data_IF_025566885790
#
_entry.id   IF_025566885790
#
_cell.length_a   1.000
_cell.length_b   1.000
_cell.length_c   1.000
_cell.angle_alpha   90.00
_cell.angle_beta   90.00
_cell.angle_gamma   90.00
#
_symmetry.space_group_name_H-M   'P 1'
#
loop_
_entity.id
_entity.type
_entity.pdbx_description
1 polymer ?
#
# COMPACT_ATOMS: atom_id res chain seq x y z
N UNK A 1 9.43 13.25 -30.57
CA UNK A 1 9.95 12.36 -29.42
C UNK A 1 9.03 11.77 -28.48
N UNK A 2 9.40 10.34 -28.27
CA UNK A 2 8.83 10.20 -27.59
C UNK A 2 8.49 10.12 -26.16
N UNK A 3 7.03 10.86 -25.78
CA UNK A 3 6.95 10.90 -24.14
C UNK A 3 7.43 9.98 -23.38
N UNK A 4 7.94 10.35 -22.40
CA UNK A 4 7.83 8.92 -21.32
C UNK A 4 6.64 8.61 -21.07
N UNK A 5 6.24 7.38 -21.06
CA UNK A 5 5.34 7.42 -20.50
C UNK A 5 5.35 7.62 -18.83
N UNK A 6 4.15 8.06 -18.24
CA UNK A 6 3.72 8.69 -16.93
C UNK A 6 3.81 7.72 -15.75
N UNK A 7 4.91 7.69 -14.96
CA UNK A 7 4.94 6.50 -14.41
C UNK A 7 3.60 6.56 -13.13
N UNK A 8 2.86 5.42 -12.55
CA UNK A 8 1.86 5.68 -11.71
C UNK A 8 2.02 6.92 -10.62
N UNK A 9 3.54 6.69 -10.10
CA UNK A 9 3.48 7.54 -8.93
C UNK A 9 3.36 9.18 -9.82
N UNK A 10 3.54 9.58 -11.27
CA UNK A 10 3.65 10.57 -12.00
C UNK A 10 1.82 11.08 -11.98
N UNK A 11 1.27 10.03 -12.57
CA UNK A 11 -0.48 9.98 -12.53
C UNK A 11 -1.20 9.94 -10.92
N UNK A 12 -0.55 9.66 -9.66
CA UNK A 12 -1.50 9.83 -8.38
C UNK A 12 -1.17 11.18 -7.70
N UNK A 13 -0.36 12.03 -8.49
CA UNK A 13 -0.37 12.89 -8.72
C UNK A 13 1.43 13.64 -7.76
N UNK A 14 2.09 12.69 -7.87
CA UNK A 14 3.43 12.76 -7.32
C UNK A 14 3.15 12.05 -5.46
N UNK A 15 4.24 12.96 -4.70
CA UNK A 15 4.49 12.69 -3.38
C UNK A 15 3.19 12.95 -3.03
N UNK A 16 2.99 14.83 -3.44
CA UNK A 16 1.63 15.11 -2.34
C UNK A 16 0.18 14.68 -3.23
N UNK A 17 0.29 13.54 -3.84
CA UNK A 17 -0.24 12.47 -4.36
C UNK A 17 -0.66 11.87 -3.20
N UNK A 18 0.51 10.63 -3.03
CA UNK A 18 0.96 9.83 -2.31
C UNK A 18 0.59 10.02 -0.40
N UNK A 19 0.82 11.38 -0.18
CA UNK A 19 0.30 11.98 0.92
C UNK A 19 -0.93 12.02 1.46
N UNK A 20 -1.51 12.78 0.54
CA UNK A 20 -3.56 12.52 0.48
C UNK A 20 -3.75 11.22 0.63
N UNK A 21 -3.70 10.45 -0.25
CA UNK A 21 -4.17 8.91 -0.25
C UNK A 21 -3.82 7.96 0.94
N UNK A 22 -2.44 7.98 1.56
CA UNK A 22 -2.58 7.51 2.63
C UNK A 22 -3.32 7.60 3.80
N UNK A 23 -3.02 9.48 4.23
CA UNK A 23 -3.60 9.70 5.34
C UNK A 23 -5.16 9.38 4.83
N UNK A 24 -5.93 9.72 3.59
CA UNK A 24 -7.19 9.13 3.66
C UNK A 24 -7.65 7.33 4.23
N UNK A 25 -6.67 6.83 3.28
CA UNK A 25 -6.27 5.40 3.15
C UNK A 25 -6.65 5.08 5.02
N UNK A 26 -5.55 5.59 5.40
CA UNK A 26 -5.11 5.07 7.08
C UNK A 26 -6.60 5.19 8.16
N UNK A 27 -7.07 6.85 7.39
CA UNK A 27 -8.26 6.37 8.19
C UNK A 27 -9.48 5.92 8.35
N UNK A 28 -9.35 4.87 6.85
CA UNK A 28 -10.54 3.48 6.65
C UNK A 28 -9.97 2.38 7.36
N UNK A 29 -8.48 2.26 7.38
CA UNK A 29 -7.86 0.84 7.89
C UNK A 29 -8.03 0.96 9.24
N UNK A 30 -7.68 2.14 10.34
CA UNK A 30 -8.14 1.95 11.56
C UNK A 30 -9.21 2.25 11.98
N UNK A 31 -10.74 2.98 10.68
CA UNK A 31 -11.91 2.14 11.19
C UNK A 31 -12.52 0.68 11.21
N UNK A 32 -11.71 0.07 10.22
CA UNK A 32 -11.55 -1.22 10.22
C UNK A 32 -11.68 -1.98 11.61
N UNK A 33 -12.78 -2.62 12.67
CA UNK A 33 -12.61 -3.44 13.23
C UNK A 33 -11.62 -4.73 13.06
N UNK A 34 -11.82 -5.27 11.98
CA UNK A 34 -11.01 -6.46 11.33
C UNK A 34 -9.23 -6.26 11.07
N UNK A 35 -9.23 -4.92 10.94
CA UNK A 35 -7.73 -4.75 10.69
C UNK A 35 -7.19 -3.45 12.12
N UNK A 36 -7.96 -2.77 12.51
CA UNK A 36 -7.08 -1.95 13.70
C UNK A 36 -6.74 -2.61 14.83
N UNK A 37 -7.31 -3.75 15.27
CA UNK A 37 -5.79 -4.80 16.38
C UNK A 37 -4.76 -4.78 15.61
N UNK A 38 -4.01 -5.30 14.38
CA UNK A 38 -2.73 -5.16 13.96
C UNK A 38 -2.40 -3.71 14.00
N UNK A 39 -2.92 -2.40 14.57
CA UNK A 39 -1.91 -1.07 14.53
C UNK A 39 -1.82 -0.67 15.85
N UNK A 40 -2.36 -1.58 16.88
CA UNK A 40 -2.25 -1.35 18.06
C UNK A 40 -1.05 -0.79 18.89
N UNK A 41 -1.18 0.10 19.39
CA UNK A 41 0.32 0.83 19.34
C UNK A 41 1.43 1.12 18.51
N UNK A 42 0.83 1.35 17.33
CA UNK A 42 1.68 1.35 16.42
C UNK A 42 1.69 2.97 16.02
N UNK A 43 3.02 3.73 15.74
CA UNK A 43 3.43 5.19 15.57
C UNK A 43 2.52 5.66 15.00
N UNK A 44 1.53 6.23 14.61
CA UNK A 44 0.84 6.06 12.82
C UNK A 44 1.95 7.46 12.42
N UNK A 45 2.68 8.24 13.05
CA UNK A 45 3.18 8.76 11.90
C UNK A 45 4.49 8.39 11.28
N UNK A 46 4.95 7.49 11.93
CA UNK A 46 5.93 6.09 11.73
C UNK A 46 5.96 5.66 10.20
N UNK A 47 4.19 5.08 10.88
CA UNK A 47 3.50 4.33 9.39
C UNK A 47 3.40 4.81 8.39
N UNK A 48 2.40 5.75 8.14
CA UNK A 48 2.37 6.61 7.38
C UNK A 48 3.61 7.53 6.66
N UNK A 49 4.52 7.62 7.08
CA UNK A 49 5.92 8.28 6.39
C UNK A 49 6.45 6.58 5.52
N UNK A 50 6.24 5.57 6.59
CA UNK A 50 6.95 4.38 5.78
C UNK A 50 5.76 3.72 4.54
N UNK A 51 4.77 4.58 4.98
CA UNK A 51 3.71 3.81 3.29
C UNK A 51 3.58 4.69 2.15
N UNK A 52 4.04 5.97 2.65
CA UNK A 52 4.20 6.87 1.53
C UNK A 52 5.86 6.85 0.41
N UNK A 53 6.61 5.60 1.70
CA UNK A 53 7.59 5.60 1.13
C UNK A 53 7.88 3.96 -0.17
N UNK A 54 7.14 3.74 0.75
CA UNK A 54 6.46 2.29 -0.28
C UNK A 54 5.66 2.16 -1.42
N UNK A 55 4.66 3.17 -0.94
CA UNK A 55 3.96 3.36 -2.04
C UNK A 55 4.37 4.41 -3.19
N UNK A 56 5.84 5.24 -3.01
CA UNK A 56 6.45 6.06 -4.01
C UNK A 56 7.53 5.45 -4.18
N UNK A 57 7.74 3.96 -4.02
CA UNK A 57 9.03 2.80 -4.99
C UNK A 57 7.87 2.12 -5.78
N UNK A 58 6.47 1.42 -4.95
CA UNK A 58 5.90 0.30 -5.39
C UNK A 58 5.26 1.46 -6.98
N UNK A 59 4.89 2.59 -7.00
CA UNK A 59 4.03 3.17 -8.07
C UNK A 59 5.74 3.89 -9.04
N UNK A 60 6.94 3.21 -9.38
CA UNK A 60 7.79 3.53 -9.60
C UNK A 60 8.30 5.10 -9.98
N UNK A 61 7.88 5.60 -8.66
CA UNK A 61 8.21 7.02 -8.27
C UNK A 61 9.66 6.92 -8.05
N UNK A 62 10.37 8.19 -8.08
CA UNK A 62 11.85 8.35 -7.10
C UNK A 62 12.92 7.69 -6.05
N UNK A 63 11.88 7.49 -4.92
CA UNK A 63 11.66 7.52 -3.68
C UNK A 63 12.41 5.56 -3.83
N UNK A 64 13.37 5.35 -3.61
CA UNK A 64 13.66 3.67 -2.80
C UNK A 64 13.38 3.45 -1.52
N UNK A 65 12.17 2.54 -1.28
CA UNK A 65 12.21 2.10 0.13
C UNK A 65 13.05 1.30 0.74
N UNK A 66 13.87 2.52 1.71
CA UNK A 66 14.58 2.03 2.49
C UNK A 66 14.65 0.90 3.45
N UNK A 67 13.52 0.26 3.70
CA UNK A 67 12.85 -0.11 5.15
C UNK A 67 12.97 -1.63 5.08
N UNK A 68 12.93 -2.37 6.11
CA UNK A 68 13.12 -3.69 5.96
C UNK A 68 12.06 -4.78 5.49
N UNK A 69 12.27 -5.94 4.51
CA UNK A 69 11.39 -6.17 3.87
C UNK A 69 10.29 -6.32 4.12
N UNK A 70 9.21 -6.55 3.38
CA UNK A 70 7.92 -6.70 3.28
C UNK A 70 6.98 -7.77 4.55
N UNK A 71 7.90 -8.83 4.21
CA UNK A 71 8.43 -10.48 5.23
C UNK A 71 8.90 -10.14 6.13
N UNK A 72 9.58 -9.51 6.93
CA UNK A 72 10.20 -9.47 8.10
C UNK A 72 9.70 -8.45 8.97
N UNK A 73 8.58 -7.71 8.58
CA UNK A 73 7.98 -6.83 9.08
C UNK A 73 6.73 -7.07 9.72
N UNK A 74 6.48 -8.26 8.62
CA UNK A 74 5.13 -8.73 8.31
C UNK A 74 4.75 -9.71 9.37
N UNK A 75 6.46 -10.63 9.36
CA UNK A 75 6.33 -12.12 9.91
C UNK A 75 5.45 -12.30 11.60
N UNK A 76 4.75 -13.63 11.63
CA UNK A 76 4.37 -13.95 12.69
C UNK A 76 3.10 -12.61 13.18
N UNK A 77 2.46 -12.19 12.38
CA UNK A 77 1.53 -11.11 13.05
C UNK A 77 0.09 -11.77 12.98
N UNK A 78 -0.03 -12.99 12.32
CA UNK A 78 -1.29 -13.52 12.12
C UNK A 78 -2.14 -12.94 10.72
N UNK A 79 -1.33 -12.25 9.96
CA UNK A 79 -1.79 -11.48 8.45
C UNK A 79 -2.44 -13.01 7.81
N UNK A 80 -3.89 -12.97 7.31
CA UNK A 80 -4.62 -13.79 7.08
C UNK A 80 -4.90 -13.37 5.24
N UNK A 81 -5.30 -14.09 4.47
CA UNK A 81 -5.40 -13.26 3.04
C UNK A 81 -6.68 -12.76 3.03
N UNK A 82 -7.52 -13.10 3.91
CA UNK A 82 -9.01 -12.18 4.21
C UNK A 82 -8.71 -10.99 4.62
N UNK A 83 -7.26 -10.43 5.55
CA UNK A 83 -7.21 -9.07 5.98
C UNK A 83 -6.37 -8.49 5.16
N UNK A 84 -5.74 -9.01 4.50
CA UNK A 84 -4.77 -8.21 3.23
C UNK A 84 -5.99 -8.09 2.46
N UNK A 85 -6.94 -9.01 2.22
CA UNK A 85 -8.25 -7.97 1.05
C UNK A 85 -8.60 -7.27 1.49
N UNK A 86 -9.28 -7.26 2.61
CA UNK A 86 -9.96 -6.27 3.09
C UNK A 86 -8.92 -5.12 3.22
N UNK A 87 -7.52 -4.97 3.72
CA UNK A 87 -6.87 -3.80 3.29
C UNK A 87 -6.84 -3.00 1.74
N UNK A 88 -6.43 -4.14 1.17
CA UNK A 88 -6.56 -3.22 0.01
C UNK A 88 -8.08 -3.36 -0.62
N UNK A 89 -9.07 -3.67 -0.43
CA UNK A 89 -10.33 -2.97 -0.25
C UNK A 89 -10.51 -1.35 -0.24
N UNK A 90 -10.23 -1.15 1.30
CA UNK A 90 -9.80 0.25 1.33
C UNK A 90 -8.84 0.99 0.73
N UNK A 91 -7.81 0.35 0.17
CA UNK A 91 -7.11 1.27 -0.63
C UNK A 91 -7.89 1.35 -1.99
N UNK A 92 -8.36 0.37 -2.57
CA UNK A 92 -9.49 0.76 -4.05
C UNK A 92 -10.46 1.79 -3.88
N UNK A 93 -11.45 1.91 -2.15
CA UNK A 93 -12.32 2.98 -1.84
C UNK A 93 -11.30 4.21 -1.54
N UNK A 94 -10.48 4.26 -1.25
CA UNK A 94 -9.91 5.49 -0.97
C UNK A 94 -9.46 6.18 -2.19
N UNK A 95 -8.79 5.36 -3.36
CA UNK A 95 -8.31 5.71 -4.46
C UNK A 95 -9.35 6.26 -5.29
N UNK A 96 -10.57 5.51 -5.19
CA UNK A 96 -11.55 6.09 -5.90
C UNK A 96 -12.25 7.40 -5.56
N UNK A 97 -12.05 7.54 -4.22
CA UNK A 97 -12.63 8.73 -3.65
C UNK A 97 -11.77 10.11 -3.88
N UNK A 98 -10.33 9.72 -3.93
CA UNK A 98 -9.44 10.80 -4.15
C UNK A 98 -9.53 11.16 -6.11
N UNK A 99 -10.43 10.61 -6.74
CA UNK A 99 -11.12 10.66 -7.80
C UNK A 99 -9.91 10.48 -9.03
N UNK A 100 -8.89 9.50 -8.79
CA UNK A 100 -8.32 8.73 -9.79
C UNK A 100 -8.78 7.90 -11.38
N UNK A 101 -8.82 7.95 -11.56
CA UNK A 101 -8.70 6.80 -12.82
C UNK A 101 -9.54 5.25 -12.86
N UNK A 102 -10.41 4.82 -13.35
CA UNK A 102 -10.69 3.57 -13.26
C UNK A 102 -9.31 2.67 -13.24
N UNK A 103 -8.92 2.67 -14.70
CA UNK A 103 -7.53 2.37 -15.05
C UNK A 103 -6.73 2.65 -13.98
N UNK A 104 -6.00 3.72 -13.68
CA UNK A 104 -4.85 4.04 -12.52
C UNK A 104 -5.12 2.96 -11.18
N UNK A 105 -6.61 3.13 -10.51
CA UNK A 105 -7.40 2.21 -9.80
C UNK A 105 -6.84 1.10 -9.96
N UNK A 106 -6.87 0.49 -11.29
CA UNK A 106 -7.05 -1.28 -11.09
C UNK A 106 -5.65 -1.76 -11.08
N UNK A 107 -4.52 -0.68 -11.71
CA UNK A 107 -3.00 -0.97 -11.96
C UNK A 107 -2.55 -0.90 -10.96
N UNK A 108 -2.66 -0.26 -9.76
CA UNK A 108 -2.01 -0.43 -8.74
C UNK A 108 -2.60 -1.03 -7.40
N UNK A 109 -3.87 -1.01 -7.67
CA UNK A 109 -4.38 -2.58 -7.22
C UNK A 109 -4.05 -3.80 -7.52
N UNK A 110 -3.50 -4.05 -8.46
CA UNK A 110 -3.07 -5.30 -8.90
C UNK A 110 -1.31 -5.33 -9.09
N UNK A 111 -0.80 -3.94 -8.40
CA UNK A 111 0.51 -4.00 -8.09
C UNK A 111 0.91 -4.08 -6.64
N UNK A 112 -0.23 -3.83 -5.82
CA UNK A 112 -0.50 -3.75 -4.49
C UNK A 112 -0.71 -5.71 -4.28
N UNK A 113 -1.29 -6.09 -5.26
CA UNK A 113 -1.51 -7.63 -4.78
C UNK A 113 -0.56 -8.63 -5.26
N UNK A 114 0.69 -7.82 -5.83
CA UNK A 114 1.70 -8.83 -5.58
C UNK A 114 2.30 -9.10 -4.50
N UNK A 115 2.40 -8.43 -3.27
CA UNK A 115 2.88 -8.29 -2.18
C UNK A 115 1.87 -9.36 -0.90
N UNK A 116 1.14 -10.25 -1.61
CA UNK A 116 0.14 -10.92 -0.71
C UNK A 116 1.02 -11.78 -0.24
N UNK A 117 1.79 -12.50 -0.84
CA UNK A 117 2.86 -13.80 0.16
C UNK A 117 3.79 -13.21 0.92
N UNK A 118 4.04 -12.54 0.65
CA UNK A 118 5.04 -11.41 1.86
C UNK A 118 4.70 -10.89 2.83
N UNK A 119 3.29 -10.22 2.48
CA UNK A 119 2.23 -9.93 3.74
C UNK A 119 1.89 -10.74 4.89
N UNK A 120 1.42 -11.81 3.98
CA UNK A 120 0.83 -13.28 4.56
C UNK A 120 1.55 -14.15 5.15
N UNK A 121 2.76 -14.39 4.79
CA UNK A 121 3.37 -15.23 5.31
C UNK A 121 3.28 -16.91 3.80
N UNK A 122 2.46 -16.29 3.13
CA UNK A 122 2.39 -17.61 2.27
C UNK A 122 3.30 -17.85 1.03
N UNK A 123 4.20 -16.99 1.45
CA UNK A 123 5.74 -17.37 -0.14
C UNK A 123 6.69 -18.53 0.69
N UNK A 124 6.61 -19.48 -0.02
CA UNK A 124 7.21 -20.83 -0.32
C UNK A 124 8.42 -20.62 1.21
N UNK A 125 7.60 -22.29 1.60
CA UNK A 125 8.16 -22.88 2.31
C UNK A 125 8.64 -24.54 1.36
N UNK A 126 9.74 -24.11 1.35
CA UNK A 126 10.53 -25.53 -0.04
C UNK A 126 11.22 -25.05 -1.38
N UNK A 127 12.09 -24.67 -1.26
CA UNK A 127 13.17 -25.71 -2.43
C UNK A 127 14.31 -25.81 -1.24
#
# INVERSE_FOLDING_TARGET
MATAEQTLYDRVGGEAGIERFVDAFYGRVLGDPELAPFFEGTSMDRLRNMQQEFFGAALDGPIRYGGRSLTEVHAGRGIEVRHFARFVEHLLETLQGEGLDEDDVYEIIARVNTYVDQITGQGSIGA
#
